data_IF_862226903881
#
_entry.id   IF_862226903881
#
_cell.length_a   1.000
_cell.length_b   1.000
_cell.length_c   1.000
_cell.angle_alpha   90.00
_cell.angle_beta   90.00
_cell.angle_gamma   90.00
#
_symmetry.space_group_name_H-M   'P 1'
#
loop_
_entity.id
_entity.type
_entity.pdbx_description
1 polymer ?
#
# COMPACT_ATOMS: atom_id res chain seq x y z
N UNK A 1 -4.53 -4.45 13.99
CA UNK A 1 -3.87 -3.86 14.31
C UNK A 1 -2.25 -3.21 13.53
N UNK A 2 -1.95 -1.76 14.15
CA UNK A 2 -0.94 -1.30 12.98
C UNK A 2 0.42 -2.35 13.66
N UNK A 3 1.19 -2.67 11.87
CA UNK A 3 2.45 -3.56 11.66
C UNK A 3 1.95 -4.60 11.49
N UNK A 4 0.60 -5.13 11.08
CA UNK A 4 1.16 -6.52 10.33
C UNK A 4 1.91 -6.72 9.11
N UNK A 5 1.47 -5.55 8.14
CA UNK A 5 2.24 -5.71 6.64
C UNK A 5 3.60 -5.60 7.30
N UNK A 6 4.13 -4.80 8.09
CA UNK A 6 5.31 -4.33 8.52
C UNK A 6 6.21 -5.26 9.03
N UNK A 7 5.41 -6.18 9.94
CA UNK A 7 6.04 -7.46 10.83
C UNK A 7 6.27 -8.59 9.46
N UNK A 8 5.37 -8.78 8.66
CA UNK A 8 5.54 -9.58 7.45
C UNK A 8 6.39 -9.70 6.48
N UNK A 9 7.02 -7.67 5.99
CA UNK A 9 7.80 -7.61 5.14
C UNK A 9 9.22 -7.71 6.41
N UNK A 10 9.43 -7.58 7.38
CA UNK A 10 10.98 -7.64 8.91
C UNK A 10 10.98 -9.12 8.25
N UNK A 11 9.84 -10.01 8.24
CA UNK A 11 10.19 -11.84 8.44
C UNK A 11 10.54 -12.24 6.66
N UNK A 12 10.01 -11.71 6.15
CA UNK A 12 10.83 -11.94 4.76
C UNK A 12 11.71 -11.61 4.38
N UNK A 13 12.44 -10.50 5.26
CA UNK A 13 13.18 -9.73 4.47
C UNK A 13 14.68 -10.68 5.59
N UNK A 14 14.09 -11.28 6.80
CA UNK A 14 14.76 -11.61 8.06
C UNK A 14 15.09 -13.26 7.10
N UNK A 15 14.42 -13.85 6.50
CA UNK A 15 14.47 -14.94 5.36
C UNK A 15 15.54 -15.05 4.37
N UNK A 16 14.95 -13.92 3.58
CA UNK A 16 16.24 -13.52 2.62
C UNK A 16 17.58 -13.57 2.95
N UNK A 17 17.84 -13.07 4.17
CA UNK A 17 19.14 -12.24 4.66
C UNK A 17 19.84 -13.50 5.66
N UNK A 18 19.06 -14.73 5.88
CA UNK A 18 19.51 -16.04 6.12
C UNK A 18 20.00 -16.88 5.01
N UNK A 19 19.42 -16.84 3.93
CA UNK A 19 19.54 -17.46 3.11
C UNK A 19 21.00 -16.67 1.84
N UNK A 20 21.56 -15.42 2.06
CA UNK A 20 22.95 -14.79 1.78
C UNK A 20 22.39 -13.48 1.17
N UNK A 21 21.16 -13.41 0.74
CA UNK A 21 21.12 -11.81 0.62
C UNK A 21 21.26 -10.76 1.61
N UNK A 22 21.62 -9.30 0.83
CA UNK A 22 21.95 -8.89 1.58
C UNK A 22 21.06 -8.20 2.47
N UNK A 23 21.40 -7.16 3.86
CA UNK A 23 20.47 -6.59 4.55
C UNK A 23 19.76 -5.62 4.33
N UNK A 24 18.46 -6.28 5.04
CA UNK A 24 17.10 -4.72 4.30
C UNK A 24 16.94 -3.89 5.33
N UNK A 25 17.27 -2.94 5.09
CA UNK A 25 16.80 -1.44 6.23
C UNK A 25 15.39 -1.45 5.91
N UNK A 26 14.84 -1.58 6.95
CA UNK A 26 13.22 -1.19 6.92
C UNK A 26 12.34 0.09 7.49
N UNK A 27 12.10 1.02 7.17
CA UNK A 27 11.70 2.55 7.53
C UNK A 27 10.22 2.53 7.47
N UNK A 28 9.41 2.23 8.43
CA UNK A 28 7.57 2.47 8.85
C UNK A 28 7.73 3.67 9.27
N UNK A 29 6.53 4.54 8.72
CA UNK A 29 5.98 5.22 8.50
C UNK A 29 4.35 6.09 9.56
N UNK A 30 4.59 6.04 10.78
CA UNK A 30 3.12 6.20 11.57
C UNK A 30 3.28 7.93 11.93
N UNK A 31 2.02 8.70 11.90
CA UNK A 31 2.07 10.03 12.25
C UNK A 31 1.64 9.81 13.42
N UNK A 32 0.48 9.50 14.07
CA UNK A 32 0.06 9.29 15.45
C UNK A 32 0.63 8.72 16.26
N UNK A 33 1.25 9.10 17.71
CA UNK A 33 1.49 8.90 18.23
C UNK A 33 1.12 7.73 19.12
N UNK A 34 -0.10 7.31 19.61
CA UNK A 34 -0.67 6.08 20.03
C UNK A 34 -0.32 4.93 19.21
N UNK A 35 -0.53 5.10 17.78
CA UNK A 35 -0.58 4.39 16.42
C UNK A 35 0.98 3.51 16.88
N UNK A 36 1.85 5.13 16.62
CA UNK A 36 3.19 4.54 16.51
C UNK A 36 4.22 3.92 17.59
N UNK A 37 3.77 4.24 19.08
CA UNK A 37 3.90 3.41 20.10
C UNK A 37 3.61 1.84 20.32
N UNK A 38 2.32 1.48 19.54
CA UNK A 38 1.91 0.70 19.13
C UNK A 38 1.98 -0.35 18.21
N UNK A 39 2.41 0.48 17.25
CA UNK A 39 3.64 -0.16 16.03
C UNK A 39 4.79 -0.86 16.58
N UNK A 40 5.57 0.26 17.13
CA UNK A 40 6.47 -0.19 17.81
C UNK A 40 6.80 -1.57 18.82
N UNK A 41 5.81 -1.21 19.62
CA UNK A 41 5.32 -2.45 20.73
C UNK A 41 4.97 -3.78 19.88
N UNK A 42 4.49 -3.86 18.50
CA UNK A 42 3.86 -5.35 17.76
C UNK A 42 5.21 -5.72 17.63
N UNK A 43 5.99 -4.54 17.02
CA UNK A 43 7.41 -5.19 16.10
C UNK A 43 8.34 -5.95 17.42
N UNK A 44 8.59 -5.00 18.75
CA UNK A 44 9.25 -6.16 19.46
C UNK A 44 9.06 -7.14 19.76
N UNK A 45 7.87 -7.16 20.09
CA UNK A 45 7.24 -8.53 20.42
C UNK A 45 7.58 -9.45 19.48
N UNK A 46 7.32 -9.09 18.09
CA UNK A 46 7.66 -10.43 16.77
C UNK A 46 8.60 -10.27 16.46
N UNK A 47 10.16 -9.70 17.42
CA UNK A 47 11.51 -9.42 16.86
C UNK A 47 12.04 -9.08 15.49
N UNK A 48 11.23 -7.90 15.00
CA UNK A 48 11.55 -7.32 14.14
C UNK A 48 12.28 -6.24 14.69
N UNK A 49 13.05 -6.21 14.68
CA UNK A 49 14.35 -5.43 15.62
C UNK A 49 15.05 -4.38 14.45
N UNK A 50 15.10 -5.32 13.17
CA UNK A 50 15.68 -4.11 11.99
C UNK A 50 14.93 -2.77 11.69
N UNK A 51 13.29 -2.91 12.19
CA UNK A 51 12.39 -2.06 11.49
C UNK A 51 13.00 -0.52 12.20
N UNK A 52 13.39 0.62 11.36
CA UNK A 52 12.80 1.93 12.46
C UNK A 52 11.58 2.37 12.08
N UNK A 53 11.11 3.00 13.40
CA UNK A 53 9.43 3.63 12.98
C UNK A 53 10.17 5.14 13.35
N UNK A 54 9.63 5.92 11.96
CA UNK A 54 9.65 7.10 12.32
C UNK A 54 7.95 7.67 12.41
N UNK A 55 8.33 8.54 13.12
CA UNK A 55 6.54 9.56 13.77
C UNK A 55 6.42 10.72 13.55
N UNK A 56 6.42 10.18 11.97
CA UNK A 56 6.22 11.56 11.04
C UNK A 56 4.72 11.27 9.96
N UNK A 57 3.99 12.39 9.87
CA UNK A 57 3.69 12.29 8.28
C UNK A 57 4.38 12.14 7.16
N UNK A 58 4.12 10.81 6.51
CA UNK A 58 4.72 10.69 4.97
C UNK A 58 4.41 10.85 4.13
N UNK A 59 3.73 12.47 4.29
CA UNK A 59 3.22 13.37 3.03
C UNK A 59 4.48 14.27 2.54
N UNK A 60 5.17 14.35 4.32
CA UNK A 60 6.22 15.12 4.74
C UNK A 60 7.74 14.50 4.84
N UNK A 61 7.82 13.77 4.25
CA UNK A 61 9.14 13.07 4.52
C UNK A 61 10.60 13.74 3.46
N UNK A 62 11.48 13.98 3.95
CA UNK A 62 12.31 14.63 3.14
C UNK A 62 12.62 14.04 1.87
N UNK A 63 12.89 14.83 0.47
CA UNK A 63 12.95 14.35 -0.68
C UNK A 63 14.63 13.46 -0.77
N UNK A 64 15.57 14.05 0.32
CA UNK A 64 16.52 13.76 0.63
C UNK A 64 16.75 12.01 0.58
N UNK A 65 15.61 11.41 1.31
CA UNK A 65 15.19 9.77 1.33
C UNK A 65 15.22 9.25 0.02
N UNK A 66 15.51 8.22 0.18
CA UNK A 66 15.45 7.62 -1.82
C UNK A 66 15.25 5.92 -0.92
N UNK A 67 14.22 5.45 -1.44
CA UNK A 67 13.75 4.11 -1.44
C UNK A 67 13.98 3.22 -2.55
N UNK A 68 13.96 2.09 -2.22
CA UNK A 68 14.61 0.78 -3.28
C UNK A 68 12.87 0.13 -3.85
N UNK A 69 12.06 -0.21 -2.72
CA UNK A 69 10.97 -0.55 -2.37
C UNK A 69 10.57 -0.07 -1.13
N UNK A 70 8.60 0.71 -1.75
CA UNK A 70 7.72 1.25 -1.05
C UNK A 70 6.83 0.33 -0.69
N UNK A 71 5.88 0.01 0.39
CA UNK A 71 4.97 -0.57 0.52
C UNK A 71 3.49 1.03 0.83
N UNK A 72 2.69 1.33 0.26
CA UNK A 72 2.06 2.32 0.04
C UNK A 72 0.65 2.16 0.93
N UNK A 73 0.51 1.47 2.06
CA UNK A 73 -1.09 1.25 2.18
C UNK A 73 -1.59 2.16 2.78
N UNK A 74 -2.10 2.71 1.88
CA UNK A 74 -2.84 4.29 2.28
C UNK A 74 -4.00 4.20 2.63
N UNK A 75 -4.45 5.21 3.54
CA UNK A 75 -5.84 5.11 4.48
C UNK A 75 -6.99 5.96 3.22
N UNK A 76 -8.15 5.15 3.61
CA UNK A 76 -9.28 4.92 2.62
C UNK A 76 -10.46 4.82 3.46
N UNK A 77 -11.49 5.06 2.73
CA UNK A 77 -12.78 4.83 3.25
C UNK A 77 -12.95 3.37 4.51
N UNK A 78 -12.18 2.26 3.81
CA UNK A 78 -12.78 1.04 4.44
C UNK A 78 -14.12 0.35 3.84
N UNK A 79 -14.41 0.47 2.42
CA UNK A 79 -15.42 0.25 1.70
C UNK A 79 -15.85 -1.22 1.78
N UNK A 80 -14.21 -2.03 1.36
CA UNK A 80 -14.29 -2.83 1.00
C UNK A 80 -14.12 -4.18 2.38
N UNK A 81 -13.94 -3.18 3.59
CA UNK A 81 -14.31 -4.47 4.65
C UNK A 81 -15.56 -4.24 5.40
N UNK A 82 -16.40 -3.38 4.40
CA UNK A 82 -18.03 -3.33 5.18
C UNK A 82 -18.72 -4.52 5.10
N UNK A 83 -19.51 -4.34 6.16
CA UNK A 83 -20.57 -6.10 5.82
C UNK A 83 -21.66 -5.87 5.49
N UNK A 84 -22.68 -6.09 4.71
CA UNK A 84 -23.59 -5.96 4.71
C UNK A 84 -24.72 -5.68 5.92
N UNK A 85 -24.60 -6.07 6.84
CA UNK A 85 -25.42 -6.63 8.18
C UNK A 85 -24.57 -4.99 9.32
N UNK A 86 -23.43 -4.57 8.91
CA UNK A 86 -23.17 -3.28 9.79
C UNK A 86 -23.55 -1.75 9.49
N UNK A 87 -24.76 -1.66 10.23
CA UNK A 87 -25.33 -0.51 9.85
C UNK A 87 -24.77 0.76 9.97
N UNK A 88 -23.74 0.61 11.59
CA UNK A 88 -22.62 1.56 11.96
C UNK A 88 -21.28 1.35 10.64
N UNK A 89 -20.83 1.20 10.14
CA UNK A 89 -20.38 0.59 8.98
C UNK A 89 -20.53 1.77 8.02
N UNK A 90 -21.91 1.90 7.67
CA UNK A 90 -22.96 2.02 6.69
C UNK A 90 -22.80 3.81 6.44
N UNK A 91 -23.33 4.10 7.95
CA UNK A 91 -23.19 5.14 8.52
C UNK A 91 -22.17 5.73 8.53
N UNK A 92 -20.86 5.28 8.60
CA UNK A 92 -19.81 6.27 8.52
C UNK A 92 -19.35 6.60 7.12
N UNK A 93 -19.47 5.77 6.52
CA UNK A 93 -18.79 5.96 4.81
C UNK A 93 -19.98 7.60 4.09
N UNK A 94 -19.30 8.29 4.15
CA UNK A 94 -19.69 9.84 3.44
C UNK A 94 -19.16 10.04 2.66
N UNK A 95 -19.58 10.88 1.74
CA UNK A 95 -18.60 11.96 0.43
C UNK A 95 -17.97 12.41 0.76
N UNK A 96 -18.06 13.02 2.33
CA UNK A 96 -17.34 13.70 2.95
C UNK A 96 -15.58 13.01 3.19
N UNK A 97 -16.02 11.82 3.86
CA UNK A 97 -14.76 10.97 4.47
C UNK A 97 -14.26 10.65 2.71
N UNK A 98 -15.22 10.09 1.70
CA UNK A 98 -14.38 9.56 0.48
C UNK A 98 -13.15 10.78 0.08
N UNK A 99 -13.98 11.76 0.22
CA UNK A 99 -13.33 13.10 -0.61
C UNK A 99 -11.80 13.21 0.48
N UNK A 100 -12.33 13.46 1.57
CA UNK A 100 -10.81 13.37 2.52
C UNK A 100 -10.15 12.39 2.47
N UNK A 101 -10.40 11.15 2.15
CA UNK A 101 -9.57 10.00 1.81
C UNK A 101 -8.62 10.09 0.54
N UNK A 102 -9.78 10.42 -0.33
CA UNK A 102 -8.82 10.32 -1.60
C UNK A 102 -7.79 11.60 -2.21
N UNK A 103 -8.39 12.56 -0.97
CA UNK A 103 -6.83 13.67 -1.42
C UNK A 103 -5.87 13.39 -0.60
N UNK A 104 -6.05 12.70 0.58
CA UNK A 104 -4.98 11.99 1.76
C UNK A 104 -4.25 11.31 0.40
N UNK A 105 -4.80 10.15 0.15
CA UNK A 105 -4.17 9.48 -1.09
C UNK A 105 -3.12 9.77 -2.22
N UNK A 106 -4.02 10.78 -2.77
CA UNK A 106 -2.92 11.41 -4.30
C UNK A 106 -1.61 11.93 -3.34
N UNK A 107 -1.45 12.74 -2.03
CA UNK A 107 -0.71 13.20 -1.59
C UNK A 107 0.65 12.37 -1.33
N UNK A 108 0.20 11.04 -0.66
CA UNK A 108 0.97 10.00 -0.25
C UNK A 108 1.21 9.36 -1.05
N UNK A 109 0.61 9.33 -2.23
CA UNK A 109 1.10 8.80 -3.54
C UNK A 109 1.96 9.59 -4.55
N UNK A 110 1.88 10.73 -4.34
CA UNK A 110 3.26 11.64 -5.02
C UNK A 110 4.22 12.03 -4.29
N UNK A 111 3.92 12.10 -2.82
CA UNK A 111 5.53 11.92 -2.03
C UNK A 111 6.44 10.62 -2.09
N UNK A 112 5.52 9.53 -2.33
CA UNK A 112 6.01 7.97 -2.21
C UNK A 112 6.87 8.28 -3.75
N UNK A 113 6.44 8.52 -4.94
CA UNK A 113 6.92 8.26 -5.93
C UNK A 113 7.90 9.00 -6.15
N UNK A 114 7.70 10.50 -5.38
CA UNK A 114 8.90 11.68 -5.62
C UNK A 114 10.56 10.60 -4.99
N UNK A 115 9.95 9.93 -3.80
CA UNK A 115 10.99 9.21 -2.94
C UNK A 115 11.18 7.50 -3.04
N UNK A 116 10.92 7.15 -4.27
CA UNK A 116 11.29 6.00 -5.15
C UNK A 116 12.34 6.63 -5.79
N UNK A 117 13.66 5.28 -5.86
CA UNK A 117 14.62 5.42 -6.45
C UNK A 117 15.01 5.43 -7.90
N UNK A 118 15.10 5.59 -9.06
CA UNK A 118 15.17 4.92 -10.30
C UNK A 118 15.28 3.22 -10.07
N UNK A 119 14.73 2.77 -10.80
CA UNK A 119 14.64 1.25 -11.03
C UNK A 119 13.96 0.30 -9.80
N UNK A 120 13.79 1.66 -8.51
CA UNK A 120 12.68 0.87 -7.17
C UNK A 120 11.59 0.22 -8.28
N UNK A 121 10.53 -0.18 -6.98
CA UNK A 121 9.21 -0.78 -7.27
C UNK A 121 8.38 0.23 -5.83
N UNK A 122 7.08 0.09 -6.19
CA UNK A 122 6.05 0.74 -4.95
C UNK A 122 5.29 0.05 -4.90
N UNK A 123 3.86 -0.76 -4.16
CA UNK A 123 3.05 -0.91 -3.98
C UNK A 123 2.10 -0.31 -3.68
N UNK A 124 0.93 0.17 -3.99
CA UNK A 124 -0.13 0.91 -4.09
C UNK A 124 -1.20 0.19 -3.81
N UNK A 125 -1.58 0.17 -2.04
CA UNK A 125 -2.38 -0.63 -1.79
C UNK A 125 -3.90 0.32 -1.01
N UNK A 126 -4.94 -0.22 -1.01
CA UNK A 126 -6.24 0.15 -0.31
C UNK A 126 -7.31 -1.40 0.56
N UNK A 127 -7.96 -0.77 0.65
CA UNK A 127 -8.89 -1.85 1.57
C UNK A 127 -10.16 -1.13 1.07
N UNK A 128 -10.04 -0.43 -0.06
CA UNK A 128 -11.34 -0.08 -1.09
C UNK A 128 -11.35 -0.73 -2.03
N UNK A 129 -12.81 -0.86 -2.75
CA UNK A 129 -13.18 -0.95 -3.22
C UNK A 129 -13.29 0.01 -4.48
N UNK A 130 -13.54 0.94 -4.19
CA UNK A 130 -13.80 2.98 -5.20
C UNK A 130 -12.86 2.79 -5.83
N UNK A 131 -13.43 3.16 -7.22
CA UNK A 131 -12.44 3.68 -8.20
C UNK A 131 -12.22 4.47 -7.63
N UNK A 132 -12.35 5.52 -7.35
CA UNK A 132 -11.95 7.09 -6.49
C UNK A 132 -10.94 6.93 -5.70
N UNK A 133 -10.52 5.81 -5.05
CA UNK A 133 -9.64 5.53 -3.94
C UNK A 133 -8.83 4.59 -4.53
N UNK A 134 -8.79 4.31 -5.81
CA UNK A 134 -8.33 2.65 -6.34
C UNK A 134 -7.54 3.68 -7.62
N UNK A 135 -7.98 2.84 -9.01
CA UNK A 135 -7.09 3.38 -10.26
C UNK A 135 -7.51 4.22 -10.21
N UNK A 136 -8.65 5.40 -10.25
CA UNK A 136 -8.03 7.14 -11.04
C UNK A 136 -7.68 8.03 -9.91
N UNK A 137 -7.32 7.57 -8.76
CA UNK A 137 -5.92 7.97 -7.45
C UNK A 137 -4.99 7.91 -8.28
N UNK A 138 -4.41 6.57 -8.67
CA UNK A 138 -3.21 5.95 -9.60
C UNK A 138 -2.98 7.16 -10.54
N UNK A 139 -3.74 6.77 -11.93
CA UNK A 139 -3.80 7.25 -13.02
C UNK A 139 -4.18 8.81 -12.69
N UNK A 140 -4.58 9.53 -11.97
CA UNK A 140 -4.69 11.31 -11.57
C UNK A 140 -2.62 11.17 -11.29
N UNK A 141 -2.39 10.69 -10.25
CA UNK A 141 -1.09 11.26 -10.07
C UNK A 141 -0.24 10.59 -10.74
N UNK A 142 -0.20 9.76 -11.66
CA UNK A 142 0.64 9.32 -12.62
C UNK A 142 0.90 10.57 -14.06
N UNK A 143 -0.45 10.44 -14.32
CA UNK A 143 -1.06 11.32 -15.24
C UNK A 143 -0.09 12.86 -15.02
N UNK A 144 0.37 12.90 -13.92
CA UNK A 144 0.34 14.95 -13.84
C UNK A 144 2.01 14.91 -14.14
N UNK A 145 2.41 15.92 -15.08
CA UNK A 145 3.86 16.37 -15.71
C UNK A 145 5.35 15.72 -15.36
N UNK A 146 5.12 15.73 -13.83
CA UNK A 146 6.34 15.62 -12.92
C UNK A 146 6.56 14.05 -12.74
N UNK A 147 5.78 13.54 -13.03
CA UNK A 147 5.83 12.12 -12.99
C UNK A 147 5.85 11.18 -14.79
N UNK A 148 5.26 11.69 -15.15
CA UNK A 148 4.83 11.00 -16.99
C UNK A 148 5.81 11.12 -17.37
N UNK A 149 5.99 9.83 -17.74
CA UNK A 149 6.92 8.64 -18.81
C UNK A 149 8.20 8.14 -17.49
N UNK A 150 7.93 8.40 -16.26
CA UNK A 150 8.80 8.08 -15.20
C UNK A 150 8.51 6.93 -14.81
N UNK A 151 7.12 6.25 -14.44
CA UNK A 151 6.62 4.88 -13.91
C UNK A 151 6.16 4.19 -15.36
N UNK A 152 6.12 2.77 -14.66
CA UNK A 152 4.81 2.45 -15.56
C UNK A 152 4.33 0.96 -14.44
N UNK A 153 3.53 0.38 -14.60
CA UNK A 153 2.50 -0.26 -13.96
C UNK A 153 2.96 -1.87 -14.29
N UNK A 154 2.95 -2.82 -13.53
CA UNK A 154 3.34 -3.86 -13.11
C UNK A 154 2.46 -4.72 -13.06
N UNK A 155 2.39 -5.96 -13.66
CA UNK A 155 1.48 -6.91 -13.52
C UNK A 155 1.64 -7.63 -12.34
N UNK A 156 0.84 -8.12 -11.54
CA UNK A 156 1.44 -8.34 -9.66
C UNK A 156 1.81 -9.67 -9.89
N UNK A 157 2.57 -10.44 -9.49
CA UNK A 157 2.97 -11.33 -9.34
C UNK A 157 3.55 -12.15 -7.89
N UNK A 158 2.98 -13.11 -7.19
CA UNK A 158 3.41 -13.89 -6.49
C UNK A 158 4.79 -14.68 -6.82
N UNK A 159 5.66 -14.98 -5.46
CA UNK A 159 6.89 -16.44 -6.11
C UNK A 159 6.30 -17.66 -6.53
N UNK A 160 4.95 -17.86 -6.16
CA UNK A 160 4.39 -19.22 -6.62
C UNK A 160 3.04 -18.72 -7.46
N UNK A 161 3.26 -18.02 -7.80
CA UNK A 161 1.50 -17.61 -8.65
C UNK A 161 2.04 -16.98 -9.67
N UNK A 162 1.89 -16.75 -11.06
CA UNK A 162 1.94 -15.91 -11.91
C UNK A 162 0.90 -15.02 -11.96
N UNK A 163 0.81 -13.79 -12.46
CA UNK A 163 -0.64 -13.15 -12.73
C UNK A 163 -1.71 -13.84 -13.42
N UNK A 164 -1.67 -14.72 -14.41
CA UNK A 164 -3.41 -15.64 -14.62
C UNK A 164 -3.66 -16.31 -13.97
N UNK A 165 -3.02 -17.20 -13.30
CA UNK A 165 -3.05 -17.85 -12.03
C UNK A 165 -4.05 -16.98 -10.90
N UNK A 166 -3.16 -16.13 -10.54
CA UNK A 166 -3.56 -15.26 -9.54
C UNK A 166 -4.97 -14.49 -9.31
N UNK A 167 -5.27 -13.79 -11.24
CA UNK A 167 -6.82 -13.86 -11.53
C UNK A 167 -8.10 -14.70 -11.67
N UNK A 168 -7.46 -15.96 -11.73
CA UNK A 168 -8.37 -16.89 -11.95
C UNK A 168 -9.17 -17.83 -10.43
N UNK A 169 -7.62 -17.84 -9.93
CA UNK A 169 -8.30 -18.09 -8.83
C UNK A 169 -9.02 -16.75 -7.13
N UNK A 170 -8.64 -15.38 -7.69
CA UNK A 170 -9.01 -14.63 -6.68
C UNK A 170 -10.58 -13.72 -7.39
N UNK A 171 -10.97 -13.84 -6.36
CA UNK A 171 -12.71 -13.32 -6.58
C UNK A 171 -13.14 -11.66 -6.95
N UNK A 172 -12.24 -11.49 -8.26
CA UNK A 172 -12.25 -10.27 -8.65
C UNK A 172 -13.33 -9.34 -9.36
N UNK A 173 -13.38 -7.84 -9.10
CA UNK A 173 -14.04 -6.60 -9.27
C UNK A 173 -13.60 -6.18 -10.52
N UNK A 174 -14.31 -5.76 -11.56
CA UNK A 174 -13.71 -5.32 -12.51
C UNK A 174 -13.17 -3.84 -12.71
N UNK A 175 -11.90 -3.74 -12.84
CA UNK A 175 -10.99 -2.40 -12.90
C UNK A 175 -10.36 -2.52 -14.52
N UNK A 176 -10.64 -0.80 -14.22
CA UNK A 176 -10.04 -0.43 -15.90
C UNK A 176 -8.39 -0.23 -16.36
N UNK A 177 -7.68 -0.80 -14.56
CA UNK A 177 -7.08 -1.18 -14.85
C UNK A 177 -5.89 -2.46 -15.38
N UNK A 178 -5.58 -2.66 -15.68
CA UNK A 178 -5.34 -4.53 -16.28
C UNK A 178 -4.40 -4.70 -15.03
N UNK A 179 -3.33 -3.90 -15.05
CA UNK A 179 -1.71 -3.84 -14.15
C UNK A 179 -2.30 -4.62 -12.68
N UNK A 180 -3.42 -3.84 -11.88
CA UNK A 180 -4.44 -4.08 -10.63
C UNK A 180 -5.29 -5.07 -10.17
N UNK A 181 -5.26 -5.26 -9.57
CA UNK A 181 -5.75 -6.50 -8.70
C UNK A 181 -7.10 -5.63 -7.88
N UNK A 182 -8.16 -6.00 -8.10
CA UNK A 182 -9.49 -5.33 -7.41
C UNK A 182 -10.20 -6.79 -6.81
N UNK A 183 -9.55 -7.17 -5.61
CA UNK A 183 -10.57 -7.92 -5.08
C UNK A 183 -11.85 -7.83 -4.64
N UNK A 184 -12.76 -8.39 -4.96
CA UNK A 184 -14.27 -8.63 -4.02
C UNK A 184 -14.34 -8.79 -2.69
N UNK A 185 -14.60 -8.36 -2.66
CA UNK A 185 -15.45 -8.71 -1.00
C UNK A 185 -16.10 -9.95 -1.20
N UNK A 186 -15.91 -10.78 0.17
CA UNK A 186 -16.94 -12.22 0.03
C UNK A 186 -17.34 -12.42 1.64
N UNK A 187 -17.30 -13.62 2.04
CA UNK A 187 -17.81 -14.51 3.38
C UNK A 187 -15.66 -14.35 3.61
N UNK A 188 -15.22 -14.88 2.73
CA UNK A 188 -13.43 -15.12 2.63
C UNK A 188 -12.34 -13.90 2.70
N UNK A 189 -12.58 -13.30 1.69
CA UNK A 189 -11.87 -11.67 1.89
C UNK A 189 -12.61 -10.92 1.83
N UNK A 190 -11.63 -9.91 2.31
CA UNK A 190 -12.08 -8.52 1.99
C UNK A 190 -12.32 -7.70 0.93
N UNK A 191 -12.57 -7.00 0.29
CA UNK A 191 -12.11 -5.80 -0.69
C UNK A 191 -10.91 -5.14 -0.10
N UNK A 192 -10.02 -5.45 -1.55
CA UNK A 192 -9.02 -5.17 -1.82
C UNK A 192 -8.01 -4.71 -2.79
N UNK A 193 -7.56 -3.79 -2.77
CA UNK A 193 -6.70 -3.00 -4.43
C UNK A 193 -5.52 -3.36 -4.18
N UNK A 194 -4.78 -3.52 -4.95
CA UNK A 194 -3.56 -3.71 -5.09
C UNK A 194 -2.39 -2.89 -6.43
N UNK A 195 -1.74 -2.77 -6.90
CA UNK A 195 -1.32 -1.89 -8.09
C UNK A 195 0.08 -2.05 -7.96
N UNK A 196 1.30 -2.52 -8.77
CA UNK A 196 2.70 -2.16 -8.00
C UNK A 196 3.16 -1.28 -9.76
N UNK A 197 4.33 -0.34 -9.06
CA UNK A 197 4.42 0.62 -9.79
C UNK A 197 6.47 0.73 -9.75
N UNK A 198 7.13 0.76 -10.92
CA UNK A 198 8.29 0.82 -11.45
C UNK A 198 8.82 2.57 -11.67
N UNK A 199 9.22 2.81 -11.08
CA UNK A 199 10.14 3.70 -11.71
C UNK A 199 11.38 3.73 -12.66
N UNK A 200 11.28 4.22 -14.03
CA UNK A 200 11.92 3.69 -14.84
C UNK A 200 13.27 4.89 -14.84
N UNK A 201 13.00 6.64 -14.30
CA UNK A 201 13.63 7.09 -14.64
C UNK A 201 13.67 7.96 -13.78
#
# INVERSE_FOLDING_TARGET
APGGKTTQIAALAAEKARAGAADVRITACEMHAPRAEKLAYNLKRQGAHAVTVMRTDARRIDAFFRFDHILLDAPCTGSGTMRAHDPKAAARFTPHLLKKCAAAQRALLDRALTVLKPGGTMVYSTCSILPEENERAVREVLGRKEHADRFELLSPALPTFDADRLKAELPLLPCTMEEALCVRPTDAYEGFFMVKIRRVR
#
